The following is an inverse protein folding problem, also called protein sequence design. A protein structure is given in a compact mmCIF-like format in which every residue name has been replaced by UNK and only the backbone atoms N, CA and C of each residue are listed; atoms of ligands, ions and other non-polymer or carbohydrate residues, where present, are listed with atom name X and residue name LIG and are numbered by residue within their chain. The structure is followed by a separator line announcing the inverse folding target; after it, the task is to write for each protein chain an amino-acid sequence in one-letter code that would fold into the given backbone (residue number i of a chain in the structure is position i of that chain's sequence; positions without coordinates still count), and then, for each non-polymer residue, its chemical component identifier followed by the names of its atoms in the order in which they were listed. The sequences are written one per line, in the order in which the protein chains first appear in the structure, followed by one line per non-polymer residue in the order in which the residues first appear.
data_IF_312407021045
#
_entry.id   IF_312407021045
#
_cell.length_a   1.000
_cell.length_b   1.000
_cell.length_c   1.000
_cell.angle_alpha   90.00
_cell.angle_beta   90.00
_cell.angle_gamma   90.00
#
_symmetry.space_group_name_H-M   'P 1'
#
loop_
_entity.id
_entity.type
_entity.pdbx_description
1 polymer ?
#
# COMPACT_ATOMS: atom_id res chain seq x y z
N UNK A 1 -3.79 -6.98 -15.36
CA UNK A 1 -3.31 -6.50 -14.49
C UNK A 1 -4.02 -5.85 -13.02
N UNK A 2 -3.80 -6.26 -11.82
CA UNK A 2 -4.68 -6.13 -10.93
C UNK A 2 -3.87 -4.77 -10.46
N UNK A 3 -4.80 -3.85 -9.50
CA UNK A 3 -4.39 -2.49 -9.50
C UNK A 3 -4.28 -2.43 -8.15
N UNK A 4 -3.41 -1.04 -7.76
CA UNK A 4 -3.49 -0.80 -6.35
C UNK A 4 -4.71 -0.75 -5.86
N UNK A 5 -5.49 -0.53 -5.90
CA UNK A 5 -6.67 -0.45 -5.56
C UNK A 5 -7.99 -1.27 -5.61
N UNK A 6 -7.71 -2.15 -6.12
CA UNK A 6 -7.98 -3.98 -6.42
C UNK A 6 -7.60 -4.45 -5.51
N UNK A 7 -6.34 -4.93 -5.40
CA UNK A 7 -5.37 -5.55 -4.35
C UNK A 7 -5.90 -4.81 -2.40
N UNK A 8 -5.94 -3.48 -2.68
CA UNK A 8 -6.68 -2.68 -1.14
C UNK A 8 -7.79 -3.56 -0.66
N UNK A 9 -8.64 -2.95 -1.55
CA UNK A 9 -9.99 -3.43 -1.29
C UNK A 9 -10.01 -5.22 -1.05
N UNK A 10 -9.38 -6.52 -1.74
CA UNK A 10 -9.27 -7.09 -1.37
C UNK A 10 -8.74 -7.83 -0.15
N UNK A 11 -7.92 -6.95 0.46
CA UNK A 11 -7.05 -7.15 1.56
C UNK A 11 -8.28 -6.68 2.74
N UNK A 12 -8.61 -5.75 2.87
CA UNK A 12 -9.82 -4.89 3.68
C UNK A 12 -10.67 -5.88 3.19
N UNK A 13 -11.41 -6.51 2.70
CA UNK A 13 -12.97 -7.34 2.96
C UNK A 13 -12.06 -8.73 3.28
N UNK A 14 -11.22 -9.46 2.70
CA UNK A 14 -10.60 -10.68 2.90
C UNK A 14 -10.12 -10.87 4.47
N UNK A 15 -9.59 -9.74 5.12
CA UNK A 15 -9.17 -9.67 5.95
C UNK A 15 -7.82 -10.39 6.52
N UNK A 16 -7.48 -11.22 4.71
CA UNK A 16 -6.22 -11.93 4.65
C UNK A 16 -5.00 -11.29 4.38
N UNK A 17 -3.63 -12.20 5.31
CA UNK A 17 -2.39 -11.98 4.35
C UNK A 17 -2.29 -12.91 2.78
N UNK A 18 -1.93 -12.45 2.38
CA UNK A 18 -1.25 -12.82 1.01
C UNK A 18 -1.19 -11.84 -0.55
N UNK A 19 -1.30 -12.78 -1.36
CA UNK A 19 -0.11 -12.02 -2.85
C UNK A 19 -0.99 -10.60 -2.65
N UNK A 20 -2.03 -10.22 -1.77
CA UNK A 20 -2.70 -9.18 -3.14
C UNK A 20 -1.99 -7.87 -1.77
N UNK A 21 -1.49 -8.21 0.08
CA UNK A 21 -1.13 -7.82 0.73
C UNK A 21 -1.25 -8.26 2.17
N UNK A 22 -1.00 -7.06 3.16
CA UNK A 22 -1.08 -7.34 4.80
C UNK A 22 -2.18 -6.80 5.12
N UNK A 23 -2.80 -7.53 6.36
CA UNK A 23 -3.98 -6.94 6.76
C UNK A 23 -3.56 -6.59 8.42
N UNK A 24 -3.48 -5.13 8.64
CA UNK A 24 -2.07 -5.45 9.45
C UNK A 24 -3.84 -4.62 11.23
N UNK A 25 -5.23 -4.59 11.35
CA UNK A 25 -5.96 -4.51 11.82
C UNK A 25 -6.37 -3.31 11.81
N UNK A 26 -7.14 -3.43 12.70
CA UNK A 26 -8.25 -2.05 12.84
C UNK A 26 -7.61 -1.04 14.18
N UNK A 27 -7.95 0.15 13.87
CA UNK A 27 -7.90 1.46 15.06
C UNK A 27 -9.20 2.14 15.30
N UNK A 28 -9.25 2.81 16.78
CA UNK A 28 -10.63 3.27 16.98
C UNK A 28 -10.68 4.51 15.55
N UNK A 29 -11.86 4.72 14.94
CA UNK A 29 -12.11 5.64 13.70
C UNK A 29 -11.49 4.93 12.74
N UNK A 30 -10.59 3.54 13.02
CA UNK A 30 -10.12 3.65 11.51
C UNK A 30 -10.68 1.81 10.80
N UNK A 31 -11.77 1.48 10.34
CA UNK A 31 -12.10 0.66 10.01
C UNK A 31 -11.02 -0.73 9.13
N UNK A 32 -10.10 -0.32 8.82
CA UNK A 32 -8.94 -1.09 8.50
C UNK A 32 -7.10 -0.57 8.49
N UNK A 33 -6.56 -1.10 8.99
CA UNK A 33 -4.96 -0.80 8.42
C UNK A 33 -4.34 -1.93 7.24
N UNK A 34 -3.47 -1.73 6.36
CA UNK A 34 -3.44 -2.46 5.17
C UNK A 34 -2.07 -2.23 4.89
N UNK A 35 -1.39 -3.01 4.41
CA UNK A 35 0.12 -2.61 3.16
C UNK A 35 -0.34 -3.26 1.90
N UNK A 36 0.00 -2.83 1.63
CA UNK A 36 -0.32 -3.24 -0.62
C UNK A 36 1.40 -2.36 -0.77
N UNK A 37 2.15 -3.30 -1.30
CA UNK A 37 3.70 -2.84 -1.86
C UNK A 37 4.32 -2.25 -0.97
N UNK A 38 4.41 -2.67 0.24
CA UNK A 38 5.14 -1.68 1.24
C UNK A 38 4.60 -0.13 2.05
N UNK A 39 3.50 -0.38 0.91
CA UNK A 39 3.14 1.24 1.41
C UNK A 39 1.84 0.96 2.43
N UNK A 40 2.05 1.62 3.56
CA UNK A 40 0.32 1.36 4.36
C UNK A 40 -0.45 2.38 4.27
N UNK A 41 -1.51 1.76 4.39
CA UNK A 41 -3.15 2.71 4.11
C UNK A 41 -3.91 2.85 5.47
N UNK A 42 -4.54 3.70 5.93
CA UNK A 42 -5.48 3.59 6.81
C UNK A 42 -6.46 3.55 5.68
N UNK A 43 -7.84 3.28 6.20
CA UNK A 43 -9.11 3.05 5.40
C UNK A 43 -10.73 3.43 6.35
N UNK A 44 -11.24 4.95 6.18
CA UNK A 44 -12.10 4.82 7.17
C UNK A 44 -13.20 4.40 6.04
N UNK A 45 -14.38 3.96 7.34
CA UNK A 45 -15.85 4.32 6.22
C UNK A 45 -16.62 4.84 7.27
N UNK A 46 -17.67 5.66 6.17
CA UNK A 46 -18.64 6.58 7.24
C UNK A 46 -18.33 7.63 7.46
N UNK A 47 -17.45 8.04 6.94
CA UNK A 47 -16.69 9.83 7.37
C UNK A 47 -17.52 10.86 6.91
N UNK A 48 -18.50 10.94 5.85
CA UNK A 48 -19.83 11.94 5.51
C UNK A 48 -20.83 11.19 6.30
N UNK A 49 -21.88 12.13 7.15
CA UNK A 49 -22.62 11.98 7.42
C UNK A 49 -23.99 11.97 6.46
N UNK A 50 -24.01 12.92 5.60
CA UNK A 50 -24.59 12.48 4.34
C UNK A 50 -24.82 11.92 3.37
N UNK A 51 -22.89 10.76 3.53
CA UNK A 51 -23.46 9.80 2.81
C UNK A 51 -22.26 8.72 3.49
N UNK A 52 -23.24 7.91 4.27
CA UNK A 52 -22.66 6.82 5.48
C UNK A 52 -21.89 5.92 4.87
N UNK A 53 -21.71 5.72 3.18
CA UNK A 53 -20.96 4.52 2.58
C UNK A 53 -19.69 5.44 2.39
N UNK A 54 -19.06 6.39 2.57
CA UNK A 54 -18.60 7.28 1.44
C UNK A 54 -17.19 6.67 2.68
N UNK A 55 -16.18 6.18 1.84
CA UNK A 55 -15.01 5.68 1.89
C UNK A 55 -13.77 6.68 2.09
N UNK A 56 -12.54 6.53 2.93
CA UNK A 56 -11.73 7.83 3.14
C UNK A 56 -10.94 6.66 3.11
N UNK A 57 -9.42 6.65 2.55
CA UNK A 57 -8.22 6.22 2.15
C UNK A 57 -7.43 7.15 2.19
N UNK A 58 -6.52 6.87 3.47
CA UNK A 58 -4.81 7.61 4.19
C UNK A 58 -3.58 6.56 3.52
N UNK A 59 -2.88 7.80 3.15
CA UNK A 59 -1.10 6.77 2.68
C UNK A 59 -0.62 7.29 3.52
N UNK A 60 -0.11 6.67 4.61
CA UNK A 60 0.19 6.90 6.12
C UNK A 60 1.72 7.58 5.97
N UNK A 61 2.66 7.26 4.77
CA UNK A 61 4.17 7.85 4.87
C UNK A 61 3.59 9.26 4.05
N UNK A 62 2.76 9.54 3.49
CA UNK A 62 2.82 10.94 2.99
C UNK A 62 1.42 11.78 3.68
N UNK A 63 0.74 11.10 4.43
CA UNK A 63 -0.34 12.21 5.13
C UNK A 63 -1.30 12.34 4.08
N UNK A 64 -1.75 12.21 2.97
CA UNK A 64 -2.43 12.05 1.66
C UNK A 64 -3.50 11.30 2.09
N UNK A 65 -5.31 12.15 1.71
CA UNK A 65 -6.02 10.99 1.74
C UNK A 65 -7.07 11.49 0.39
N UNK A 66 -7.47 10.27 -0.03
CA UNK A 66 -8.97 10.40 -1.01
C UNK A 66 -10.09 10.15 -0.38
N UNK A 67 -11.37 10.55 -1.13
CA UNK A 67 -12.48 9.98 -0.89
C UNK A 67 -13.07 9.13 -1.74
N UNK A 68 -14.03 8.64 -1.60
CA UNK A 68 -15.27 7.82 -2.17
C UNK A 68 -16.45 7.56 -1.85
N UNK A 69 -17.28 8.44 -2.43
CA UNK A 69 -18.61 8.50 -2.01
C UNK A 69 -19.79 7.60 -2.20
N UNK A 70 -19.21 6.40 -3.15
CA UNK A 70 -20.21 5.32 -2.89
C UNK A 70 -19.84 4.23 -2.71
N UNK A 71 -20.87 3.44 -2.10
CA UNK A 71 -20.82 2.30 -1.89
C UNK A 71 -19.08 1.41 -2.44
N UNK A 72 -18.88 1.33 -3.37
CA UNK A 72 -18.03 0.21 -4.07
C UNK A 72 -17.10 1.83 -4.89
N UNK A 73 -16.47 2.49 -4.19
CA UNK A 73 -15.50 3.57 -4.57
C UNK A 73 -14.23 3.44 -3.84
N UNK A 74 -14.28 1.89 -3.16
CA UNK A 74 -13.07 2.14 -2.17
C UNK A 74 -12.02 1.95 -3.13
N UNK A 75 -11.95 0.86 -4.23
CA UNK A 75 -10.63 0.60 -5.02
C UNK A 75 -10.25 1.87 -5.84
N UNK A 76 -11.31 2.58 -6.34
CA UNK A 76 -11.40 3.73 -7.12
C UNK A 76 -10.17 5.28 -6.01
N UNK A 77 -11.21 5.15 -4.99
CA UNK A 77 -10.45 6.13 -4.08
C UNK A 77 -9.07 6.16 -3.98
N UNK A 78 -8.55 4.68 -3.58
CA UNK A 78 -7.33 4.04 -3.53
C UNK A 78 -5.92 4.62 -5.03
N UNK A 79 -7.40 4.04 -6.08
CA UNK A 79 -5.99 4.25 -7.33
C UNK A 79 -6.06 5.87 -7.47
N UNK A 80 -6.97 6.62 -6.95
CA UNK A 80 -6.96 7.98 -7.00
C UNK A 80 -5.70 8.74 -6.50
N UNK A 81 -5.59 8.26 -5.28
CA UNK A 81 -4.85 8.39 -3.97
C UNK A 81 -3.16 7.84 -4.27
N UNK A 82 -3.52 6.81 -5.14
CA UNK A 82 -1.89 6.01 -5.39
C UNK A 82 -1.30 7.39 -6.70
N UNK A 83 -1.93 7.36 -7.67
CA UNK A 83 -2.03 8.40 -8.81
C UNK A 83 -1.18 9.85 -7.81
N UNK A 84 -2.27 10.44 -7.16
CA UNK A 84 -1.72 11.68 -6.07
C UNK A 84 -0.13 11.20 -5.66
N UNK A 85 -0.05 10.61 -4.79
CA UNK A 85 1.44 9.87 -4.58
C UNK A 85 2.40 10.02 -5.15
N UNK A 86 2.25 9.28 -6.05
CA UNK A 86 2.95 8.88 -6.77
C UNK A 86 3.40 10.14 -7.90
N UNK A 87 2.66 11.24 -7.52
CA UNK A 87 3.11 12.32 -9.12
C UNK A 87 3.39 13.55 -7.60
N UNK A 88 3.29 13.14 -6.10
CA UNK A 88 4.24 14.37 -5.48
C UNK A 88 5.59 13.71 -4.84
N UNK A 89 6.07 12.07 -5.51
CA UNK A 89 7.60 11.72 -4.95
C UNK A 89 7.28 11.31 -3.74
N UNK A 90 6.15 10.50 -3.05
CA UNK A 90 6.27 10.49 -1.48
C UNK A 90 6.16 8.66 -1.58
N UNK A 91 6.00 8.09 -2.54
CA UNK A 91 5.79 6.95 -2.85
C UNK A 91 7.33 6.18 -2.71
N UNK A 92 7.68 5.97 -2.18
CA UNK A 92 9.04 4.78 -1.31
C UNK A 92 8.72 3.29 -2.13
N UNK A 93 9.72 3.14 -3.01
CA UNK A 93 9.43 1.65 -3.40
C UNK A 93 9.96 0.70 -2.18
N UNK A 94 9.59 -0.50 -1.78
CA UNK A 94 9.64 -0.92 -0.73
C UNK A 94 10.91 -1.98 -0.95
N UNK A 95 11.92 -1.51 -1.86
CA UNK A 95 13.17 -2.18 -1.98
C UNK A 95 14.26 -1.15 -1.54
N UNK A 96 15.09 -1.45 -0.18
CA UNK A 96 16.29 -0.56 0.05
C UNK A 96 17.18 -1.14 -0.76
N UNK A 97 17.41 -0.39 -1.63
CA UNK A 97 19.10 -1.22 -2.03
C UNK A 97 19.79 -1.18 -0.92
N UNK A 98 19.86 -2.46 -0.82
CA UNK A 98 20.92 -2.56 -0.12
C UNK A 98 21.99 -2.92 -0.87
N UNK A 99 22.45 -1.43 -0.58
CA UNK A 99 23.98 -1.01 -1.05
C UNK A 99 24.94 -2.66 -1.00
N UNK A 100 25.21 -3.46 -2.00
CA UNK A 100 25.97 -4.58 -1.45
C UNK A 100 27.27 -4.06 -1.77
N UNK A 101 28.16 -4.07 -0.43
CA UNK A 101 29.39 -3.77 -0.10
C UNK A 101 30.40 -4.03 -1.68
N UNK A 102 30.84 -3.20 -2.19
CA UNK A 102 31.83 -4.12 -3.19
C UNK A 102 32.90 -5.64 -3.00
N UNK A 103 33.24 -5.29 -1.59
CA UNK A 103 33.95 -6.43 -1.22
C UNK A 103 33.21 -7.54 -1.08
N UNK A 104 31.64 -7.60 -0.98
CA UNK A 104 30.56 -8.65 -0.58
C UNK A 104 30.92 -9.40 -2.03
N UNK A 105 30.31 -8.35 -2.94
CA UNK A 105 30.30 -8.72 -4.32
C UNK A 105 31.62 -9.81 -5.14
N UNK A 106 32.63 -8.95 -4.89
CA UNK A 106 33.68 -9.36 -4.94
C UNK A 106 34.02 -11.20 -4.63
N UNK A 107 33.20 -10.85 -3.06
CA UNK A 107 33.78 -11.90 -2.55
C UNK A 107 32.78 -13.37 -3.21
N UNK A 108 31.57 -12.90 -3.50
CA UNK A 108 30.36 -13.89 -3.99
C UNK A 108 31.26 -14.04 -5.36
N UNK A 109 31.84 -13.35 -6.28
CA UNK A 109 32.18 -14.12 -7.32
C UNK A 109 33.55 -14.58 -7.48
N UNK A 110 34.55 -14.95 -6.38
CA UNK A 110 35.13 -15.49 -6.01
C UNK A 110 35.12 -16.93 -5.71
N UNK A 111 33.62 -16.73 -5.35
CA UNK A 111 33.39 -18.53 -4.42
C UNK A 111 32.40 -19.07 -5.91
N UNK A 112 31.87 -18.59 -6.93
CA UNK A 112 31.07 -19.39 -7.65
C UNK A 112 30.07 -19.26 -7.59
N UNK A 113 29.49 -18.64 -6.72
CA UNK A 113 27.95 -18.15 -6.27
C UNK A 113 27.68 -17.40 -7.43
N UNK A 114 26.41 -17.56 -8.01
CA UNK A 114 25.91 -16.84 -8.93
C UNK A 114 25.48 -15.79 -7.93
N UNK A 115 25.24 -14.74 -8.02
CA UNK A 115 24.36 -13.95 -6.91
C UNK A 115 23.64 -13.16 -8.32
N UNK A 116 22.29 -13.84 -8.13
CA UNK A 116 21.50 -12.84 -9.22
C UNK A 116 20.90 -11.68 -8.53
N UNK A 117 21.65 -10.96 -9.43
CA UNK A 117 21.32 -9.49 -9.80
C UNK A 117 19.72 -8.98 -9.52
#
# INVERSE_FOLDING_TARGET
METIGDRLETVVFTRKNGNHGEYLGTEPGVFAVVRVDGQTFKVRYGVDLDAPWCWEVEHVASGLAARGCKRWDLGMATERLTRLVMRQGAWEPSWSMTEVPMEAFLAAQSMGVRAHV
#
